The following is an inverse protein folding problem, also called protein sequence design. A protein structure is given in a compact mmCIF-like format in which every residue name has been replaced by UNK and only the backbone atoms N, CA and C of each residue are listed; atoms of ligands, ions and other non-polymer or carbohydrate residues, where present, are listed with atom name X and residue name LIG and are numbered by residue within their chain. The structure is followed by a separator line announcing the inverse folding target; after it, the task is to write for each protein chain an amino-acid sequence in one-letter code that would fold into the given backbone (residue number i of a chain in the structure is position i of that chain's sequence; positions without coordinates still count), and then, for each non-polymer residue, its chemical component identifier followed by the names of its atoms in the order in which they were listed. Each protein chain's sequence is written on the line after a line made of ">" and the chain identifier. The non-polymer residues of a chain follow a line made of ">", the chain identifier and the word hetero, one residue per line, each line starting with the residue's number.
data_IF_943336640413
#
_entry.id   IF_943336640413
#
_cell.length_a   1.000
_cell.length_b   1.000
_cell.length_c   1.000
_cell.angle_alpha   90.00
_cell.angle_beta   90.00
_cell.angle_gamma   90.00
#
_symmetry.space_group_name_H-M   'P 1'
#
loop_
_entity.id
_entity.type
_entity.pdbx_description
1 polymer ?
#
# COMPACT_ATOMS: atom_id res chain seq x y z
N UNK A 1 36.58 -7.74 -44.37
CA UNK A 1 35.21 -8.45 -43.29
C UNK A 1 34.97 -7.55 -42.22
N UNK A 2 33.99 -6.54 -43.52
CA UNK A 2 33.36 -5.56 -42.21
C UNK A 2 32.12 -5.85 -42.08
N UNK A 3 32.28 -6.00 -40.36
CA UNK A 3 31.35 -6.33 -39.50
C UNK A 3 31.14 -6.60 -38.42
N UNK A 4 32.12 -6.06 -37.66
CA UNK A 4 32.60 -6.00 -35.78
C UNK A 4 31.98 -5.20 -35.00
N UNK A 5 32.03 -4.07 -35.42
CA UNK A 5 31.73 -2.37 -34.49
C UNK A 5 30.51 -2.59 -34.08
N UNK A 6 29.51 -2.30 -34.74
CA UNK A 6 27.94 -2.52 -34.29
C UNK A 6 27.05 -3.34 -33.63
N UNK A 7 27.65 -3.93 -33.03
CA UNK A 7 27.06 -5.24 -32.41
C UNK A 7 27.13 -5.02 -30.97
N UNK A 8 28.50 -4.35 -30.42
CA UNK A 8 28.93 -4.88 -29.35
C UNK A 8 27.98 -3.09 -27.93
N UNK A 9 28.10 -2.18 -29.03
CA UNK A 9 27.04 -1.14 -28.88
C UNK A 9 25.61 -1.34 -28.71
N UNK A 10 25.22 -2.30 -29.48
CA UNK A 10 23.68 -2.66 -29.41
C UNK A 10 23.42 -3.59 -28.02
N UNK A 11 24.26 -4.49 -27.81
CA UNK A 11 24.16 -5.19 -26.95
C UNK A 11 24.47 -5.05 -25.24
N UNK A 12 25.15 -3.93 -25.30
CA UNK A 12 25.21 -2.93 -23.93
C UNK A 12 23.91 -2.12 -23.61
N UNK A 13 23.36 -1.90 -24.47
CA UNK A 13 22.06 -0.71 -24.29
C UNK A 13 21.16 -1.61 -24.76
N UNK A 14 21.12 -3.04 -24.94
CA UNK A 14 20.03 -4.08 -24.66
C UNK A 14 19.89 -4.52 -23.58
N UNK A 15 21.42 -4.59 -22.93
CA UNK A 15 21.44 -5.30 -21.52
C UNK A 15 21.15 -4.19 -20.28
N UNK A 16 21.35 -2.79 -20.87
CA UNK A 16 20.85 -1.91 -19.43
C UNK A 16 19.54 -1.72 -19.64
N UNK A 17 18.84 -1.81 -20.25
CA UNK A 17 16.93 -1.53 -21.32
C UNK A 17 16.74 -2.72 -19.81
N UNK A 18 17.08 -4.14 -20.25
CA UNK A 18 17.03 -5.12 -19.89
C UNK A 18 16.48 -5.15 -18.66
N UNK A 19 17.61 -4.59 -17.82
CA UNK A 19 18.00 -3.93 -16.29
C UNK A 19 16.87 -3.54 -15.66
N UNK A 20 16.81 -2.18 -16.60
CA UNK A 20 15.30 -0.92 -16.17
C UNK A 20 14.07 -1.56 -16.09
N UNK A 21 14.19 -2.71 -17.54
CA UNK A 21 12.42 -3.29 -17.41
C UNK A 21 12.46 -4.39 -16.12
N UNK A 22 13.13 -5.15 -15.43
CA UNK A 22 13.48 -5.82 -14.20
C UNK A 22 13.33 -4.83 -13.42
N UNK A 23 13.88 -3.91 -13.54
CA UNK A 23 13.63 -2.73 -11.99
C UNK A 23 12.20 -2.45 -12.37
N UNK A 24 11.66 -1.67 -13.13
CA UNK A 24 10.43 -1.18 -13.28
C UNK A 24 9.46 -2.15 -12.88
N UNK A 25 9.30 -3.58 -13.32
CA UNK A 25 8.91 -4.72 -12.65
C UNK A 25 8.26 -4.86 -12.06
N UNK A 26 9.59 -5.12 -11.26
CA UNK A 26 9.54 -5.15 -9.74
C UNK A 26 9.37 -4.16 -9.04
N UNK A 27 9.79 -2.93 -9.19
CA UNK A 27 8.68 -1.84 -8.44
C UNK A 27 7.37 -1.52 -8.47
N UNK A 28 6.75 -1.61 -9.68
CA UNK A 28 5.35 -1.90 -10.52
C UNK A 28 4.80 -3.35 -9.15
N UNK A 29 5.39 -4.60 -9.60
CA UNK A 29 4.97 -5.22 -8.58
C UNK A 29 4.52 -5.42 -6.78
N UNK A 30 5.59 -4.62 -6.73
CA UNK A 30 6.00 -4.08 -4.96
C UNK A 30 4.46 -3.11 -4.83
N UNK A 31 4.53 -2.13 -5.91
CA UNK A 31 3.47 -1.14 -6.03
C UNK A 31 2.20 -1.31 -6.13
N UNK A 32 2.18 -2.71 -6.89
CA UNK A 32 0.84 -3.46 -7.16
C UNK A 32 0.12 -4.20 -5.77
N UNK A 33 1.29 -4.57 -5.09
CA UNK A 33 0.94 -5.55 -3.79
C UNK A 33 0.96 -4.79 -2.70
N UNK A 34 1.18 -3.72 -2.30
CA UNK A 34 1.17 -2.67 -1.73
C UNK A 34 -0.35 -1.76 -1.77
N UNK A 35 -0.27 -1.46 -2.99
CA UNK A 35 -2.09 -1.14 -3.30
C UNK A 35 -3.21 -1.92 -2.99
N UNK A 36 -2.97 -3.35 -3.91
CA UNK A 36 -3.55 -3.83 -2.79
C UNK A 36 -4.22 -4.23 -1.44
N UNK A 37 -2.79 -4.32 -0.49
CA UNK A 37 -3.05 -4.19 0.55
C UNK A 37 -3.81 -2.92 1.11
N UNK A 38 -3.32 -1.74 0.59
CA UNK A 38 -3.93 -0.40 0.95
C UNK A 38 -4.97 0.21 0.85
N UNK A 39 -6.04 -0.24 -0.04
CA UNK A 39 -7.25 -0.42 -0.41
C UNK A 39 -8.48 -0.84 0.39
N UNK A 40 -7.70 -2.27 1.23
CA UNK A 40 -8.28 -2.23 2.15
C UNK A 40 -7.94 -1.75 3.51
N UNK A 41 -6.87 -1.35 3.35
CA UNK A 41 -6.34 -0.35 4.79
C UNK A 41 -7.04 0.82 4.97
N UNK A 42 -7.59 1.73 3.79
CA UNK A 42 -7.91 3.03 4.04
C UNK A 42 -9.14 3.31 5.18
N UNK A 43 -10.30 2.42 4.46
CA UNK A 43 -11.13 2.00 5.50
C UNK A 43 -11.01 0.87 7.10
N UNK A 44 -10.23 -0.10 7.10
CA UNK A 44 -10.12 -0.44 8.71
C UNK A 44 -9.04 0.68 9.54
N UNK A 45 -8.33 1.61 8.77
CA UNK A 45 -7.67 2.46 9.51
C UNK A 45 -8.35 3.79 10.22
N UNK A 46 -9.45 4.42 8.72
CA UNK A 46 -9.92 5.02 9.37
C UNK A 46 -10.99 4.25 11.05
N UNK A 47 -11.82 3.16 10.71
CA UNK A 47 -12.41 2.73 11.85
C UNK A 47 -11.58 2.46 13.10
N UNK A 48 -10.36 2.00 12.90
CA UNK A 48 -9.26 1.79 13.60
C UNK A 48 -9.04 3.01 14.53
N UNK A 49 -9.08 4.23 13.96
CA UNK A 49 -8.69 5.65 14.59
C UNK A 49 -9.95 5.55 15.00
N UNK A 50 -11.24 5.40 14.57
CA UNK A 50 -13.13 6.01 15.33
C UNK A 50 -13.09 4.91 16.53
N UNK A 51 -12.36 4.17 16.42
CA UNK A 51 -12.62 3.11 17.62
C UNK A 51 -11.37 3.56 18.65
N UNK A 52 -10.55 3.65 18.43
CA UNK A 52 -9.62 4.26 19.24
C UNK A 52 -10.27 5.63 19.91
N UNK A 53 -10.33 6.57 19.51
CA UNK A 53 -10.82 8.05 19.75
C UNK A 53 -12.49 7.48 20.64
N UNK A 54 -12.98 6.81 20.36
CA UNK A 54 -14.05 6.27 20.74
C UNK A 54 -13.60 5.65 22.60
N UNK A 55 -12.82 5.14 22.50
CA UNK A 55 -12.40 4.38 23.83
C UNK A 55 -11.74 5.13 24.51
N UNK A 56 -10.65 6.03 24.16
CA UNK A 56 -10.08 7.32 24.69
C UNK A 56 -11.75 7.80 25.92
N UNK A 57 -12.39 8.26 25.06
CA UNK A 57 -13.78 9.32 25.91
C UNK A 57 -14.53 8.21 26.80
N UNK A 58 -14.49 7.20 26.76
CA UNK A 58 -15.24 6.21 27.68
C UNK A 58 -13.78 6.00 28.33
N UNK A 59 -12.74 5.99 28.75
CA UNK A 59 -11.75 6.44 29.67
C UNK A 59 -11.95 7.47 30.41
N UNK A 60 -12.23 8.36 29.53
CA UNK A 60 -12.18 9.70 30.41
C UNK A 60 -13.62 9.94 31.17
N UNK A 61 -14.64 8.93 30.85
CA UNK A 61 -16.05 9.08 31.60
C UNK A 61 -16.90 9.89 30.93
N UNK A 62 -16.67 10.88 29.16
CA UNK A 62 -17.38 11.41 28.69
C UNK A 62 -18.68 11.00 28.21
N UNK A 63 -18.66 9.11 27.79
CA UNK A 63 -19.70 8.51 27.36
C UNK A 63 -19.94 6.88 28.24
N UNK A 64 -21.12 6.98 28.25
CA UNK A 64 -21.23 5.37 29.04
C UNK A 64 -21.36 4.30 27.68
N UNK A 65 -21.08 3.36 29.19
CA UNK A 65 -21.11 1.74 28.24
C UNK A 65 -22.11 1.79 26.54
N UNK A 66 -23.12 1.80 27.01
CA UNK A 66 -24.52 2.18 26.11
C UNK A 66 -24.20 3.01 24.89
N UNK A 67 -23.66 3.75 24.85
CA UNK A 67 -23.20 4.75 24.00
C UNK A 67 -22.47 4.69 23.31
N UNK A 68 -21.23 3.63 23.87
CA UNK A 68 -20.03 2.83 23.14
C UNK A 68 -20.41 1.81 22.58
N UNK A 69 -21.08 0.93 22.93
CA UNK A 69 -21.57 -0.50 22.41
C UNK A 69 -22.46 0.23 21.04
N UNK A 70 -23.24 0.76 21.37
CA UNK A 70 -23.75 1.66 20.25
C UNK A 70 -22.98 2.75 18.96
N UNK A 71 -21.84 2.75 19.17
CA UNK A 71 -20.89 3.53 18.17
C UNK A 71 -20.37 2.92 17.44
N UNK A 72 -20.13 1.44 18.52
CA UNK A 72 -18.81 0.35 18.03
C UNK A 72 -19.34 -0.47 17.41
N UNK A 73 -20.90 -0.48 17.19
CA UNK A 73 -21.91 -1.20 16.32
C UNK A 73 -21.78 -0.73 15.08
N UNK A 74 -22.03 0.36 14.76
CA UNK A 74 -22.74 1.41 14.08
C UNK A 74 -21.20 1.69 12.95
N UNK A 75 -19.92 1.56 13.46
CA UNK A 75 -18.77 1.21 13.30
C UNK A 75 -17.55 0.33 12.76
N UNK A 76 -18.41 -0.52 12.60
CA UNK A 76 -18.67 -2.34 12.50
C UNK A 76 -19.50 -2.95 11.53
N UNK A 77 -20.27 -1.95 10.99
CA UNK A 77 -21.25 -2.40 9.85
C UNK A 77 -20.94 -1.75 8.56
#
# INVERSE_FOLDING_TARGET
>A
MMGGWGMGWFGMIFMLVFWVLVVVGLVFLIKWLIQTTKGEKDVARGSSKAIDILKERYARGEINKEEFEKIKRDLQT
#
